data_IF_078056828104
#
_entry.id   IF_078056828104
#
_cell.length_a   1.000
_cell.length_b   1.000
_cell.length_c   1.000
_cell.angle_alpha   90.00
_cell.angle_beta   90.00
_cell.angle_gamma   90.00
#
_symmetry.space_group_name_H-M   'P 1'
#
loop_
_entity.id
_entity.type
_entity.pdbx_description
1 polymer ?
#
# COMPACT_ATOMS: atom_id res chain seq x y z
N UNK A 1 2.68 11.54 4.38
CA UNK A 1 2.64 10.01 4.37
C UNK A 1 2.61 9.95 2.92
N UNK A 2 1.06 9.64 2.12
CA UNK A 2 1.58 8.77 1.13
C UNK A 2 1.90 9.72 -0.40
N UNK A 3 1.52 11.02 -0.15
CA UNK A 3 2.84 12.26 -1.26
C UNK A 3 4.09 11.98 -0.92
N UNK A 4 5.18 11.93 0.45
CA UNK A 4 5.58 11.69 0.47
C UNK A 4 6.71 10.37 -0.11
N UNK A 5 5.57 9.18 0.61
CA UNK A 5 5.94 7.72 -0.33
C UNK A 5 6.07 7.80 -1.58
N UNK A 6 5.15 8.59 -2.05
CA UNK A 6 5.52 8.83 -3.92
C UNK A 6 6.55 9.23 -4.23
N UNK A 7 7.20 10.32 -3.59
CA UNK A 7 8.29 11.19 -4.13
C UNK A 7 9.77 10.15 -3.54
N UNK A 8 9.47 9.28 -2.61
CA UNK A 8 10.95 8.29 -2.29
C UNK A 8 10.96 7.00 -3.07
N UNK A 9 9.57 6.72 -3.62
CA UNK A 9 8.75 5.83 -4.55
C UNK A 9 9.56 5.61 -6.04
N UNK A 10 9.41 7.18 -6.45
CA UNK A 10 10.25 7.34 -7.61
C UNK A 10 11.35 7.91 -7.55
N UNK A 11 11.61 8.20 -6.47
CA UNK A 11 13.30 8.18 -6.32
C UNK A 11 13.49 6.63 -6.47
N UNK A 12 13.20 5.60 -5.54
CA UNK A 12 13.99 4.24 -5.75
C UNK A 12 13.82 3.09 -7.07
N UNK A 13 13.21 4.03 -7.75
CA UNK A 13 12.77 3.38 -9.09
C UNK A 13 13.28 4.05 -10.40
N UNK A 14 14.24 5.20 -9.89
CA UNK A 14 14.65 6.37 -11.20
C UNK A 14 13.42 6.52 -11.79
N UNK A 15 12.17 6.94 -11.16
CA UNK A 15 11.41 7.52 -12.50
C UNK A 15 10.93 8.78 -12.64
N UNK A 16 10.86 9.01 -13.66
CA UNK A 16 10.26 10.89 -14.47
C UNK A 16 9.42 11.89 -13.44
N UNK A 17 9.73 12.65 -12.96
CA UNK A 17 8.92 13.76 -12.14
C UNK A 17 7.70 13.83 -12.85
N UNK A 18 7.53 13.60 -14.06
CA UNK A 18 6.22 14.11 -14.67
C UNK A 18 5.85 12.43 -14.74
N UNK A 19 5.66 11.60 -14.61
CA UNK A 19 4.81 10.31 -14.55
C UNK A 19 3.83 10.21 -13.23
N UNK A 20 2.67 10.04 -13.82
CA UNK A 20 1.74 9.08 -12.48
C UNK A 20 1.83 8.15 -12.33
N UNK A 21 1.79 8.07 -10.68
CA UNK A 21 1.87 6.96 -10.39
C UNK A 21 0.87 6.78 -8.67
N UNK A 22 0.77 5.43 -8.73
CA UNK A 22 -0.25 5.15 -7.79
C UNK A 22 0.62 4.39 -6.48
N UNK A 23 0.03 4.77 -5.31
CA UNK A 23 0.37 3.50 -4.10
C UNK A 23 -0.97 3.06 -3.64
N UNK A 24 -1.19 1.93 -3.20
CA UNK A 24 -2.77 0.81 -2.97
C UNK A 24 -2.07 0.66 -1.99
N UNK A 25 -2.75 1.10 -1.03
CA UNK A 25 -2.99 -0.13 0.48
C UNK A 25 -4.27 -0.96 0.87
N UNK A 26 -4.26 -1.81 1.36
CA UNK A 26 -5.36 -2.97 1.88
C UNK A 26 -4.82 -2.88 3.47
N UNK A 27 -5.99 -2.75 4.16
CA UNK A 27 -5.64 -3.08 5.86
C UNK A 27 -7.42 -3.43 6.03
N UNK A 28 -6.93 -4.89 6.79
CA UNK A 28 -8.34 -5.25 7.35
C UNK A 28 -7.89 -6.33 8.07
N UNK A 29 -9.33 -7.23 8.97
CA UNK A 29 -8.97 -8.64 9.34
C UNK A 29 -10.35 -9.39 9.19
N UNK A 30 -10.30 -10.68 9.39
CA UNK A 30 -11.60 -11.38 9.24
C UNK A 30 -11.00 -12.07 10.62
N UNK A 31 -12.79 -12.22 10.94
CA UNK A 31 -12.81 -12.66 12.48
C UNK A 31 -13.92 -14.36 12.08
N UNK A 32 -13.53 -15.21 12.78
CA UNK A 32 -14.48 -16.10 13.22
C UNK A 32 -15.49 -16.36 13.88
N UNK A 33 -16.96 -17.13 13.42
CA UNK A 33 -17.79 -17.10 14.10
C UNK A 33 -18.26 -16.66 15.47
N UNK A 34 -17.27 -16.91 16.35
CA UNK A 34 -16.99 -16.53 17.77
C UNK A 34 -16.32 -15.19 18.11
N UNK A 35 -16.29 -14.64 17.05
CA UNK A 35 -15.23 -13.10 17.00
C UNK A 35 -14.33 -13.09 17.41
N UNK A 36 -13.41 -13.82 16.95
CA UNK A 36 -11.72 -13.82 17.13
C UNK A 36 -11.15 -13.86 15.93
N UNK A 37 -9.89 -13.68 16.03
CA UNK A 37 -9.08 -12.83 14.91
C UNK A 37 -8.58 -14.05 14.07
N UNK A 38 -8.74 -14.50 12.92
CA UNK A 38 -8.35 -15.44 11.98
C UNK A 38 -7.55 -14.83 11.07
N UNK A 39 -7.10 -13.59 10.61
CA UNK A 39 -6.31 -13.55 10.06
C UNK A 39 -6.25 -11.60 9.95
N UNK A 40 -4.95 -11.10 9.91
CA UNK A 40 -4.93 -10.36 9.52
C UNK A 40 -4.21 -9.45 8.36
N UNK A 41 -4.63 -8.30 7.87
CA UNK A 41 -3.96 -8.20 6.32
C UNK A 41 -3.38 -6.72 6.68
N UNK A 42 -2.11 -6.47 6.10
CA UNK A 42 -1.79 -4.81 5.96
C UNK A 42 -0.59 -5.18 4.56
N UNK A 43 -0.86 -4.80 3.50
CA UNK A 43 -0.75 -5.08 1.87
C UNK A 43 -0.29 -3.88 1.53
N UNK A 44 0.67 -3.57 0.77
CA UNK A 44 0.76 -2.65 -0.38
C UNK A 44 1.44 -2.84 -1.50
N UNK A 45 1.02 -1.95 -2.45
CA UNK A 45 1.41 -1.77 -4.19
C UNK A 45 1.64 -0.16 -4.45
N UNK A 46 2.30 -0.79 -5.35
CA UNK A 46 3.04 0.58 -6.14
C UNK A 46 2.91 -0.13 -7.80
N UNK A 47 2.05 1.14 -8.74
CA UNK A 47 2.13 1.07 -9.75
C UNK A 47 1.03 -0.36 -10.21
N UNK A 48 0.26 -0.58 -9.72
CA UNK A 48 -0.58 -2.31 -9.98
C UNK A 48 0.38 -3.10 -9.03
#
# INVERSE_FOLDING_TARGET
>A
TDRENLRTLRGYYNQSEGGSHTIQWMYGCDLGPDGRLLRGYHQSAYDG
#
